data_IF_559697693177
#
_entry.id   IF_559697693177
#
_cell.length_a   1.000
_cell.length_b   1.000
_cell.length_c   1.000
_cell.angle_alpha   90.00
_cell.angle_beta   90.00
_cell.angle_gamma   90.00
#
_symmetry.space_group_name_H-M   'P 1'
#
loop_
_entity.id
_entity.type
_entity.pdbx_description
1 polymer ?
#
# COMPACT_ATOMS: atom_id res chain seq x y z
N UNK A 1 -5.63 3.80 7.27
CA UNK A 1 -5.16 4.61 6.10
C UNK A 1 -4.34 5.45 6.72
N UNK A 2 -2.85 5.47 6.47
CA UNK A 2 -1.83 6.58 6.19
C UNK A 2 -2.49 8.04 5.46
N UNK A 3 -2.82 9.05 6.23
CA UNK A 3 -3.37 10.55 5.45
C UNK A 3 -1.73 11.60 5.52
N UNK A 4 -1.35 11.80 5.23
CA UNK A 4 -0.57 13.14 4.79
C UNK A 4 -1.32 14.29 4.86
N UNK A 5 -1.01 15.14 5.83
CA UNK A 5 -1.09 16.91 5.84
C UNK A 5 -0.34 17.89 5.43
N UNK A 6 -0.63 19.00 5.21
CA UNK A 6 -0.04 19.95 4.56
C UNK A 6 1.41 19.63 4.34
N UNK A 7 2.50 19.96 4.67
CA UNK A 7 3.56 19.84 4.09
C UNK A 7 4.40 18.32 3.59
N UNK A 8 3.81 17.49 4.40
CA UNK A 8 3.81 16.18 4.36
C UNK A 8 3.27 15.47 3.29
N UNK A 9 2.30 15.79 2.79
CA UNK A 9 1.74 15.66 1.14
C UNK A 9 2.74 14.87 0.58
N UNK A 10 4.35 16.05 0.65
CA UNK A 10 5.19 15.81 -0.36
C UNK A 10 6.21 14.37 -0.33
N UNK A 11 5.47 13.49 0.95
CA UNK A 11 6.09 12.16 1.24
C UNK A 11 5.46 10.97 0.86
N UNK A 12 3.91 11.56 0.28
CA UNK A 12 2.97 10.91 0.16
C UNK A 12 3.46 9.26 -0.85
N UNK A 13 4.84 9.38 -2.03
CA UNK A 13 4.75 8.51 -2.80
C UNK A 13 5.98 7.63 -2.02
N UNK A 14 6.46 8.11 -0.95
CA UNK A 14 7.50 7.39 -0.62
C UNK A 14 6.82 6.46 0.82
N UNK A 15 5.64 6.72 1.12
CA UNK A 15 4.49 6.28 1.96
C UNK A 15 4.01 4.97 0.87
N UNK A 16 3.51 5.46 0.26
CA UNK A 16 2.77 4.43 -1.05
C UNK A 16 3.57 3.11 -1.46
N UNK A 17 5.14 3.93 -1.27
CA UNK A 17 5.76 2.47 -1.63
C UNK A 17 6.11 1.12 -0.53
N UNK A 18 5.54 1.63 0.68
CA UNK A 18 5.60 0.86 1.46
C UNK A 18 5.08 -0.21 1.14
N UNK A 19 5.07 -1.70 1.83
CA UNK A 19 3.92 -3.12 2.04
C UNK A 19 2.49 -2.64 2.49
N UNK A 20 1.71 -3.30 2.24
CA UNK A 20 0.57 -2.88 2.79
C UNK A 20 0.10 -4.48 3.22
N UNK A 21 -0.73 -4.46 4.75
CA UNK A 21 -1.26 -6.12 5.48
C UNK A 21 -2.63 -5.82 5.09
N UNK A 22 -3.35 -6.87 4.42
CA UNK A 22 -4.85 -6.84 4.41
C UNK A 22 -5.23 -8.07 5.40
N UNK A 23 -6.93 -7.95 5.84
CA UNK A 23 -7.38 -9.03 5.70
C UNK A 23 -8.29 -9.02 4.94
N UNK A 24 -8.45 -10.30 4.20
CA UNK A 24 -10.23 -10.26 3.28
C UNK A 24 -10.64 -11.65 3.79
N UNK A 25 -11.77 -11.35 3.01
CA UNK A 25 -12.69 -12.20 3.16
C UNK A 25 -13.17 -12.36 1.61
N UNK A 26 -13.40 -13.68 1.18
CA UNK A 26 -13.47 -14.24 -0.06
C UNK A 26 -14.63 -15.29 0.27
N UNK A 27 -15.37 -16.05 -0.61
CA UNK A 27 -16.38 -16.88 -1.26
C UNK A 27 -16.31 -17.58 -2.48
N UNK A 28 -16.24 -18.80 -2.73
CA UNK A 28 -16.02 -19.50 -3.68
C UNK A 28 -17.12 -20.00 -4.54
N UNK A 29 -17.26 -20.37 -5.36
CA UNK A 29 -18.79 -20.63 -6.57
C UNK A 29 -19.13 -19.61 -7.33
N UNK A 30 -18.60 -18.33 -7.40
CA UNK A 30 -18.84 -17.52 -8.38
C UNK A 30 -17.61 -16.60 -8.51
N UNK A 31 -17.88 -15.81 -9.79
CA UNK A 31 -16.88 -14.77 -10.05
C UNK A 31 -17.76 -13.52 -10.55
N UNK A 32 -17.41 -12.31 -10.55
CA UNK A 32 -18.13 -11.02 -10.77
C UNK A 32 -16.67 -10.25 -11.59
N UNK A 33 -17.60 -9.28 -12.62
CA UNK A 33 -17.04 -8.19 -13.57
C UNK A 33 -15.55 -7.61 -12.67
N UNK A 34 -15.84 -7.36 -11.52
CA UNK A 34 -15.27 -6.36 -10.79
C UNK A 34 -14.51 -7.40 -9.60
N UNK A 35 -14.64 -8.63 -9.56
CA UNK A 35 -13.72 -9.58 -8.98
C UNK A 35 -14.11 -9.61 -7.62
N UNK A 36 -15.29 -8.52 -7.30
CA UNK A 36 -15.52 -8.14 -5.73
C UNK A 36 -17.24 -8.03 -5.84
N UNK A 37 -18.02 -8.30 -4.66
CA UNK A 37 -19.40 -8.53 -4.35
C UNK A 37 -20.08 -7.22 -4.96
N UNK A 38 -19.70 -5.90 -5.31
CA UNK A 38 -19.91 -4.84 -6.18
C UNK A 38 -20.59 -5.08 -7.29
N UNK A 39 -19.53 -6.29 -8.04
CA UNK A 39 -19.66 -6.51 -9.68
C UNK A 39 -20.91 -6.97 -9.71
N UNK A 40 -21.34 -7.53 -10.73
CA UNK A 40 -21.96 -7.97 -11.76
C UNK A 40 -21.29 -10.01 -12.19
N UNK A 41 -22.28 -10.75 -11.03
CA UNK A 41 -22.17 -11.90 -11.65
C UNK A 41 -22.18 -12.50 -13.01
N UNK A 42 -20.65 -12.84 -13.38
CA UNK A 42 -20.27 -13.56 -14.41
C UNK A 42 -20.93 -14.84 -14.56
N UNK A 43 -20.00 -15.87 -13.70
CA UNK A 43 -20.65 -16.93 -14.15
C UNK A 43 -20.85 -17.93 -12.37
N UNK A 44 -20.99 -18.98 -12.37
CA UNK A 44 -21.13 -19.67 -11.61
C UNK A 44 -20.66 -20.86 -11.05
N UNK A 45 -20.24 -21.79 -10.28
CA UNK A 45 -20.28 -22.94 -10.02
C UNK A 45 -20.87 -23.69 -9.05
N UNK A 46 -21.80 -24.52 -9.06
CA UNK A 46 -22.56 -25.34 -7.96
C UNK A 46 -22.32 -26.29 -7.03
N UNK A 47 -21.55 -27.11 -7.69
CA UNK A 47 -21.04 -28.45 -6.85
C UNK A 47 -19.66 -28.09 -7.20
N UNK A 48 -19.02 -28.32 -6.17
CA UNK A 48 -17.67 -28.62 -5.23
C UNK A 48 -17.31 -29.01 -4.45
N UNK A 49 -16.27 -29.41 -4.37
CA UNK A 49 -16.00 -30.05 -2.61
C UNK A 49 -14.08 -29.83 -2.85
N UNK A 50 -13.97 -28.56 -1.75
CA UNK A 50 -12.43 -28.34 -1.54
C UNK A 50 -11.94 -28.52 0.22
N UNK A 51 -11.37 -28.98 -0.27
CA UNK A 51 -10.98 -29.26 1.57
C UNK A 51 -9.98 -28.39 1.89
N UNK A 52 -9.50 -27.92 3.02
CA UNK A 52 -8.49 -27.33 4.19
C UNK A 52 -7.33 -27.32 3.40
N UNK A 53 -6.81 -28.61 3.18
CA UNK A 53 -5.45 -28.81 3.06
C UNK A 53 -5.49 -28.55 0.99
N UNK A 54 -6.36 -28.83 0.28
CA UNK A 54 -6.34 -28.39 -1.07
C UNK A 54 -6.51 -26.81 -1.23
N UNK A 55 -7.48 -25.88 -0.54
CA UNK A 55 -7.48 -24.67 -0.35
C UNK A 55 -6.13 -23.74 0.40
N UNK A 56 -5.42 -24.77 1.21
CA UNK A 56 -4.14 -24.24 1.40
C UNK A 56 -3.22 -24.58 0.55
N UNK A 57 -2.81 -25.24 0.02
CA UNK A 57 -2.01 -25.98 -1.08
C UNK A 57 -2.35 -24.53 -2.56
N UNK A 58 -3.48 -24.34 -2.66
CA UNK A 58 -3.51 -23.46 -4.19
C UNK A 58 -2.97 -22.65 -3.30
N UNK A 59 -3.76 -21.84 -2.16
CA UNK A 59 -3.33 -20.39 -1.99
C UNK A 59 -1.64 -20.17 -1.46
N UNK A 60 -1.07 -21.28 -1.22
CA UNK A 60 0.67 -20.84 -0.89
C UNK A 60 1.46 -20.90 -2.26
N UNK A 61 1.03 -21.54 -3.42
CA UNK A 61 1.54 -20.98 -4.33
C UNK A 61 1.47 -19.70 -5.21
N UNK A 62 0.56 -18.69 -3.91
CA UNK A 62 0.70 -16.83 -4.78
C UNK A 62 1.73 -16.89 -4.05
N UNK A 63 2.49 -17.07 -2.70
CA UNK A 63 3.69 -16.26 -1.79
C UNK A 63 4.86 -16.19 -2.68
N UNK A 64 5.33 -15.04 -2.45
CA UNK A 64 6.89 -15.07 -3.66
C UNK A 64 6.19 -13.49 -4.49
N UNK A 65 7.63 -14.01 -5.61
CA UNK A 65 7.16 -12.86 -6.53
C UNK A 65 6.13 -13.66 -7.45
N UNK A 66 4.85 -12.94 -7.81
CA UNK A 66 4.23 -13.65 -9.36
C UNK A 66 4.26 -12.56 -10.05
N UNK A 67 3.64 -12.56 -11.31
CA UNK A 67 3.01 -11.91 -12.14
C UNK A 67 1.39 -11.61 -11.98
N UNK A 68 1.09 -10.40 -11.51
CA UNK A 68 -0.42 -9.87 -11.83
C UNK A 68 -0.73 -9.27 -12.71
N UNK A 69 -2.61 -9.62 -13.43
CA UNK A 69 -3.31 -9.05 -14.28
C UNK A 69 -3.71 -7.94 -13.14
N UNK A 70 -4.06 -6.35 -13.41
CA UNK A 70 -4.58 -5.86 -12.64
C UNK A 70 -6.08 -6.13 -13.01
N UNK A 71 -7.05 -5.22 -12.36
CA UNK A 71 -8.53 -5.91 -12.57
C UNK A 71 -8.79 -4.60 -13.69
N UNK A 72 -9.66 -4.61 -14.44
CA UNK A 72 -10.49 -3.53 -15.34
C UNK A 72 -10.85 -2.63 -14.14
N UNK A 73 -11.42 -2.88 -13.06
CA UNK A 73 -11.85 -1.76 -12.36
C UNK A 73 -11.07 -1.11 -11.31
N UNK A 74 -9.64 -0.61 -12.03
CA UNK A 74 -8.25 -0.32 -11.58
C UNK A 74 -8.70 1.08 -11.70
N UNK A 75 -7.31 2.27 -11.15
CA UNK A 75 -6.72 3.37 -11.16
C UNK A 75 -5.80 3.22 -12.41
N UNK A 76 -5.56 2.18 -12.98
CA UNK A 76 -4.50 1.72 -13.93
C UNK A 76 -4.76 2.95 -15.14
N UNK A 77 -3.67 3.86 -15.47
CA UNK A 77 -3.92 4.36 -16.86
C UNK A 77 -3.56 3.79 -18.20
N UNK A 78 -3.89 3.94 -18.91
CA UNK A 78 -3.38 3.15 -20.42
C UNK A 78 -4.31 4.27 -21.12
N UNK A 79 -2.98 5.11 -22.24
CA UNK A 79 -3.55 6.05 -23.38
C UNK A 79 -3.98 7.01 -22.44
N UNK A 80 -4.21 7.41 -21.43
CA UNK A 80 -4.45 8.72 -20.98
C UNK A 80 -5.66 8.37 -20.13
N UNK A 81 -6.66 7.37 -20.27
CA UNK A 81 -7.70 6.68 -20.07
C UNK A 81 -7.39 6.26 -19.01
N UNK A 82 -8.45 6.24 -17.12
CA UNK A 82 -8.11 4.74 -16.31
C UNK A 82 -8.76 3.58 -16.55
N UNK A 83 -8.60 2.60 -15.91
CA UNK A 83 -9.11 1.31 -17.14
C UNK A 83 -10.78 1.20 -16.31
N UNK A 84 -10.65 1.65 -14.99
CA UNK A 84 -12.30 1.93 -14.53
C UNK A 84 -13.18 2.42 -15.19
N UNK A 85 -12.86 3.99 -16.44
CA UNK A 85 -13.22 4.53 -16.98
C UNK A 85 -13.70 3.78 -18.34
N UNK A 86 -12.96 2.92 -18.84
CA UNK A 86 -13.08 2.01 -19.88
C UNK A 86 -13.99 0.55 -19.52
N UNK A 87 -14.16 0.20 -18.49
CA UNK A 87 -14.92 -0.92 -18.16
C UNK A 87 -16.04 -0.16 -17.59
N UNK A 88 -16.74 1.10 -16.79
CA UNK A 88 -17.97 1.83 -17.20
C UNK A 88 -18.55 1.84 -18.28
N UNK A 89 -17.60 2.26 -19.23
CA UNK A 89 -18.38 2.25 -21.04
C UNK A 89 -18.33 1.01 -21.65
N UNK A 90 -17.93 -0.37 -20.97
CA UNK A 90 -18.23 -1.58 -21.58
C UNK A 90 -16.80 -2.48 -22.21
N UNK A 91 -15.78 -1.05 -22.59
CA UNK A 91 -14.85 -1.62 -23.22
C UNK A 91 -13.95 -2.71 -22.62
N UNK A 92 -13.33 -3.64 -22.62
CA UNK A 92 -12.40 -4.26 -22.14
C UNK A 92 -10.58 -4.02 -22.86
N UNK A 93 -9.61 -4.38 -22.36
CA UNK A 93 -8.74 -4.18 -23.16
C UNK A 93 -7.50 -5.04 -22.70
N UNK A 94 -6.90 -5.36 -22.83
CA UNK A 94 -5.49 -6.58 -22.46
C UNK A 94 -4.73 -5.40 -21.97
N UNK A 95 -4.59 -6.11 -20.97
CA UNK A 95 -3.99 -5.64 -19.39
C UNK A 95 -2.57 -6.28 -19.50
N UNK A 96 -1.52 -5.76 -19.56
CA UNK A 96 -0.26 -6.48 -18.98
C UNK A 96 0.23 -6.89 -17.59
N UNK A 97 0.47 -8.23 -17.49
CA UNK A 97 0.80 -8.40 -16.39
C UNK A 97 1.73 -7.51 -15.51
N UNK A 98 1.71 -7.91 -14.06
CA UNK A 98 3.27 -6.56 -13.25
C UNK A 98 3.58 -7.28 -12.50
N UNK A 99 5.16 -7.59 -12.42
CA UNK A 99 5.63 -7.73 -10.69
C UNK A 99 4.94 -7.52 -9.53
N UNK A 100 4.56 -8.71 -8.86
CA UNK A 100 4.52 -8.02 -7.57
C UNK A 100 4.71 -9.13 -6.34
N UNK A 101 5.01 -8.81 -5.15
CA UNK A 101 5.69 -9.68 -4.25
C UNK A 101 4.52 -9.63 -3.31
N UNK A 102 4.32 -11.25 -2.61
CA UNK A 102 3.83 -11.61 -1.57
C UNK A 102 4.33 -12.36 -0.40
N UNK A 103 4.74 -11.47 0.04
CA UNK A 103 5.37 -11.95 1.76
C UNK A 103 4.98 -12.66 1.99
N UNK A 104 3.92 -12.48 2.67
CA UNK A 104 3.01 -13.40 4.08
C UNK A 104 1.41 -13.63 2.97
N UNK A 105 1.17 -15.07 3.30
CA UNK A 105 -0.17 -14.94 3.22
C UNK A 105 -0.68 -16.25 3.66
N UNK A 106 -1.91 -16.27 4.87
CA UNK A 106 -2.24 -17.01 6.16
C UNK A 106 -3.55 -17.28 5.87
N UNK A 107 -4.13 -18.72 5.78
CA UNK A 107 -5.11 -18.67 6.19
C UNK A 107 -6.15 -18.51 7.63
N UNK A 108 -6.79 -17.63 7.84
CA UNK A 108 -7.48 -17.13 9.07
C UNK A 108 -8.53 -18.66 9.39
N UNK A 109 -9.36 -18.74 8.75
CA UNK A 109 -10.52 -19.50 8.21
C UNK A 109 -10.92 -19.72 7.09
N UNK A 110 -11.83 -21.32 6.52
CA UNK A 110 -12.47 -21.73 5.45
C UNK A 110 -13.05 -22.61 6.31
N UNK A 111 -14.30 -22.73 5.37
CA UNK A 111 -15.47 -23.54 5.97
C UNK A 111 -15.72 -24.35 4.68
N UNK A 112 -14.85 -24.47 3.15
CA UNK A 112 -15.33 -25.33 1.83
C UNK A 112 -16.14 -24.49 1.18
N UNK A 113 -16.44 -23.20 1.46
CA UNK A 113 -17.16 -22.14 0.85
C UNK A 113 -16.49 -20.92 0.72
N UNK A 114 -16.38 -20.33 2.49
CA UNK A 114 -16.17 -19.16 2.67
C UNK A 114 -14.79 -18.79 3.25
N UNK A 115 -13.62 -18.19 2.76
CA UNK A 115 -12.68 -18.35 3.82
C UNK A 115 -12.32 -16.56 4.21
N UNK A 116 -11.50 -16.68 4.83
CA UNK A 116 -10.67 -15.53 5.40
C UNK A 116 -9.57 -15.28 5.74
N UNK A 117 -8.31 -15.06 4.52
CA UNK A 117 -7.23 -14.92 4.48
C UNK A 117 -6.57 -13.76 5.09
N UNK A 118 -5.26 -13.48 5.42
CA UNK A 118 -4.24 -12.59 5.57
C UNK A 118 -3.36 -12.41 4.72
N UNK A 119 -2.80 -11.38 4.13
CA UNK A 119 -1.74 -11.04 3.15
C UNK A 119 -1.18 -9.99 3.37
N UNK A 120 0.22 -10.08 3.41
CA UNK A 120 1.10 -9.13 3.50
C UNK A 120 1.64 -8.89 2.07
N UNK A 121 1.92 -7.44 1.16
CA UNK A 121 2.00 -7.59 0.07
C UNK A 121 2.89 -6.24 -0.38
N UNK A 122 3.75 -6.58 -1.62
CA UNK A 122 4.28 -5.14 -2.16
C UNK A 122 2.81 -4.50 -2.92
N UNK A 123 3.71 -2.44 -3.05
CA UNK A 123 3.12 -1.86 -3.83
C UNK A 123 2.12 -2.37 -5.43
N UNK A 124 1.10 -2.18 -5.43
CA UNK A 124 0.61 -2.60 -6.46
C UNK A 124 -0.22 -3.99 -7.15
N UNK A 125 -0.19 -4.58 -5.84
CA UNK A 125 -0.95 -5.81 -5.71
C UNK A 125 -2.61 -5.58 -5.52
N UNK A 126 -2.89 -6.25 -6.10
CA UNK A 126 -4.78 -6.29 -6.07
C UNK A 126 -5.59 -7.61 -5.25
N UNK A 127 -5.85 -7.32 -4.44
CA UNK A 127 -6.30 -8.55 -3.27
C UNK A 127 -7.34 -9.15 -4.20
N UNK A 128 -8.02 -8.40 -4.90
CA UNK A 128 -8.97 -8.83 -5.85
C UNK A 128 -9.21 -9.81 -6.96
N UNK A 129 -7.77 -9.28 -7.44
CA UNK A 129 -7.09 -10.16 -8.61
C UNK A 129 -6.32 -11.42 -8.07
N UNK A 130 -5.82 -11.36 -6.80
CA UNK A 130 -4.90 -12.36 -6.08
C UNK A 130 -6.56 -13.62 -5.92
N UNK A 131 -7.37 -13.12 -5.22
CA UNK A 131 -9.14 -14.25 -5.00
C UNK A 131 -9.32 -14.40 -6.03
N UNK A 132 -9.61 -14.09 -7.09
CA UNK A 132 -9.80 -14.36 -8.79
C UNK A 132 -9.30 -15.03 -9.04
N UNK A 133 -7.68 -15.48 -9.50
CA UNK A 133 -6.64 -16.00 -9.69
C UNK A 133 -7.14 -17.20 -9.15
N UNK A 134 -6.93 -17.27 -7.62
CA UNK A 134 -7.30 -18.33 -6.63
C UNK A 134 -8.64 -19.71 -7.23
N UNK A 135 -9.83 -18.47 -7.09
CA UNK A 135 -11.05 -19.08 -7.45
C UNK A 135 -10.65 -20.05 -8.55
N UNK A 136 -9.55 -19.34 -10.17
CA UNK A 136 -9.41 -20.33 -11.27
C UNK A 136 -8.47 -21.38 -10.95
N UNK A 137 -7.48 -21.01 -9.98
CA UNK A 137 -6.71 -21.86 -9.70
C UNK A 137 -7.32 -23.44 -8.82
N UNK A 138 -8.65 -23.19 -8.47
CA UNK A 138 -9.15 -23.94 -7.89
C UNK A 138 -10.57 -24.76 -8.75
N UNK A 139 -10.46 -24.33 -9.77
CA UNK A 139 -11.86 -24.66 -10.87
C UNK A 139 -13.36 -24.07 -10.13
N UNK A 140 -12.98 -23.13 -9.13
CA UNK A 140 -14.73 -23.18 -8.66
C UNK A 140 -15.16 -21.34 -8.79
N UNK A 141 -13.86 -21.08 -9.10
CA UNK A 141 -14.05 -19.19 -9.24
C UNK A 141 -14.18 -18.99 -7.78
N UNK A 142 -13.77 -17.63 -7.52
CA UNK A 142 -14.07 -17.09 -6.54
C UNK A 142 -14.14 -15.78 -6.49
N UNK A 143 -14.88 -14.85 -5.62
CA UNK A 143 -15.47 -13.17 -5.53
C UNK A 143 -14.77 -12.67 -4.01
N UNK A 144 -14.02 -11.76 -4.18
CA UNK A 144 -13.87 -11.17 -2.72
C UNK A 144 -14.55 -10.21 -2.14
N UNK A 145 -15.43 -10.75 -1.01
CA UNK A 145 -16.84 -10.26 0.00
C UNK A 145 -16.27 -8.95 1.14
N UNK A 146 -14.99 -9.20 1.36
CA UNK A 146 -14.76 -8.29 1.99
C UNK A 146 -13.53 -7.93 2.67
N UNK A 147 -12.63 -6.85 1.98
CA UNK A 147 -10.99 -5.90 2.35
C UNK A 147 -11.08 -4.78 3.70
N UNK A 148 -10.36 -5.30 4.10
CA UNK A 148 -9.60 -4.26 5.50
C UNK A 148 -7.90 -4.41 5.90
N UNK A 149 -7.57 -2.96 5.25
CA UNK A 149 -6.26 -3.26 5.41
C UNK A 149 -5.40 -2.72 6.95
N UNK A 150 -4.99 -3.41 7.13
CA UNK A 150 -4.43 -3.61 8.51
C UNK A 150 -3.13 -3.07 9.27
N UNK A 151 -2.22 -2.99 7.94
CA UNK A 151 -1.24 -2.11 8.17
C UNK A 151 -0.59 -1.53 6.98
N UNK A 152 0.25 -0.92 7.02
CA UNK A 152 1.46 0.20 5.79
C UNK A 152 2.65 0.60 6.31
N UNK A 153 3.54 -0.14 5.78
CA UNK A 153 4.51 0.04 6.34
C UNK A 153 4.58 -0.46 7.81
N UNK A 154 5.22 0.31 8.79
CA UNK A 154 5.34 0.31 9.82
C UNK A 154 4.03 0.49 10.72
N UNK A 155 2.85 1.56 10.48
CA UNK A 155 1.86 1.89 10.64
C UNK A 155 0.56 0.25 10.63
N UNK A 156 -0.17 0.72 12.02
CA UNK A 156 -1.10 -0.47 12.19
C UNK A 156 -2.34 0.16 12.49
N UNK A 157 -3.65 -0.66 12.30
CA UNK A 157 -4.90 -0.44 12.70
C UNK A 157 -5.33 0.16 14.09
N UNK A 158 -4.02 -0.60 15.35
CA UNK A 158 -3.86 -0.33 16.35
C UNK A 158 -3.95 1.42 16.98
N UNK A 159 -3.08 2.02 16.09
CA UNK A 159 -2.50 3.51 16.33
C UNK A 159 -3.59 4.57 15.32
N UNK A 160 -4.33 3.59 14.67
CA UNK A 160 -4.89 4.42 13.77
C UNK A 160 -6.91 4.92 14.76
N UNK A 161 -7.19 6.28 14.40
CA UNK A 161 -8.72 6.69 14.53
C UNK A 161 -9.73 6.80 13.77
N UNK A 162 -11.07 6.83 14.07
CA UNK A 162 -11.69 7.18 13.29
C UNK A 162 -11.84 9.05 13.39
N UNK A 163 -12.88 9.07 12.35
CA UNK A 163 -12.90 10.79 11.54
C UNK A 163 -13.35 11.45 12.93
N UNK A 164 -14.61 10.73 13.88
CA UNK A 164 -15.36 11.21 14.92
C UNK A 164 -14.45 11.29 15.93
N UNK A 165 -13.77 10.63 16.35
CA UNK A 165 -12.70 10.51 17.42
C UNK A 165 -11.94 11.69 17.47
N UNK A 166 -11.17 12.32 16.02
CA UNK A 166 -10.45 13.27 15.68
C UNK A 166 -10.82 14.50 15.78
N UNK A 167 -12.50 14.28 15.22
CA UNK A 167 -13.00 15.48 15.23
C UNK A 167 -13.41 16.17 17.10
N UNK A 168 -13.74 14.88 17.52
CA UNK A 168 -13.66 15.48 19.09
C UNK A 168 -12.22 15.89 19.34
N UNK A 169 -11.29 15.21 19.46
CA UNK A 169 -9.89 15.44 19.53
C UNK A 169 -9.41 16.76 19.63
N UNK A 170 -9.71 17.09 18.30
CA UNK A 170 -9.78 18.67 18.12
C UNK A 170 -10.66 19.83 18.05
N UNK A 171 -11.75 19.57 18.90
CA UNK A 171 -12.45 20.35 19.66
C UNK A 171 -11.91 20.64 20.99
N UNK A 172 -11.46 19.34 21.60
CA UNK A 172 -10.59 19.75 23.09
C UNK A 172 -9.03 20.04 23.01
N UNK A 173 -8.50 20.48 21.90
CA UNK A 173 -7.06 20.90 21.52
C UNK A 173 -6.09 20.23 21.29
N UNK A 174 -6.34 18.74 21.28
CA UNK A 174 -5.80 17.69 21.08
C UNK A 174 -5.51 17.08 20.05
N UNK A 175 -3.86 17.34 19.71
CA UNK A 175 -3.17 17.02 18.05
C UNK A 175 -2.30 16.03 18.27
N UNK A 176 -2.46 14.71 19.50
CA UNK A 176 -1.32 13.99 19.97
C UNK A 176 -1.80 12.60 18.62
N UNK A 177 -3.08 12.67 17.95
CA UNK A 177 -2.72 11.94 16.72
C UNK A 177 -1.79 12.32 15.67
N UNK A 178 -1.33 13.56 15.54
CA UNK A 178 -0.62 13.83 14.44
C UNK A 178 0.79 13.36 14.68
N UNK A 179 1.18 13.14 13.45
CA UNK A 179 2.72 12.35 13.77
C UNK A 179 3.48 13.40 12.86
N UNK A 180 4.70 13.72 13.57
CA UNK A 180 5.55 14.73 12.75
C UNK A 180 6.36 13.77 11.63
N UNK A 181 7.05 14.39 10.71
CA UNK A 181 8.09 13.95 9.86
C UNK A 181 8.94 13.03 10.57
N UNK A 182 9.58 13.85 11.30
CA UNK A 182 10.93 13.70 12.06
C UNK A 182 10.70 12.06 12.69
N UNK A 183 9.44 11.87 13.80
CA UNK A 183 8.73 11.16 14.33
C UNK A 183 8.55 9.45 13.50
N UNK A 184 7.82 9.58 12.17
CA UNK A 184 7.45 8.82 11.16
C UNK A 184 8.60 8.22 10.66
N UNK A 185 9.54 8.97 10.33
CA UNK A 185 11.36 8.58 9.47
C UNK A 185 11.93 8.08 10.52
N UNK A 186 12.08 9.01 11.93
CA UNK A 186 13.13 8.07 12.74
C UNK A 186 14.43 8.81 12.19
N UNK A 187 15.00 9.18 11.02
CA UNK A 187 16.24 9.34 10.61
C UNK A 187 17.02 9.96 11.52
N UNK A 188 18.29 9.45 11.49
CA UNK A 188 19.78 9.90 12.54
C UNK A 188 19.53 11.65 11.99
N UNK A 189 19.76 12.29 12.89
CA UNK A 189 19.85 14.10 12.91
C UNK A 189 21.39 14.25 12.48
N UNK A 190 21.04 15.03 11.63
CA UNK A 190 22.48 15.73 10.98
C UNK A 190 22.08 17.33 11.24
N UNK A 191 23.07 17.96 11.21
CA UNK A 191 22.74 19.60 11.71
C UNK A 191 23.45 20.28 10.28
N UNK A 192 23.08 21.58 9.48
CA UNK A 192 23.77 22.19 9.18
C UNK A 192 24.02 23.69 9.38
N UNK A 193 24.97 24.14 9.82
CA UNK A 193 25.37 25.66 10.68
C UNK A 193 25.72 26.93 9.42
N UNK A 194 25.81 25.98 7.88
CA UNK A 194 26.96 27.23 7.55
C UNK A 194 25.92 27.56 6.41
N UNK A 195 25.52 29.36 6.60
CA UNK A 195 24.69 29.59 5.55
C UNK A 195 24.44 29.31 4.16
N UNK A 196 25.58 29.30 3.66
CA UNK A 196 25.62 29.02 1.93
C UNK A 196 25.02 27.34 1.98
N UNK A 197 25.73 26.66 2.88
CA UNK A 197 25.28 24.81 2.70
C UNK A 197 24.07 25.15 2.94
N UNK A 198 22.92 25.58 4.16
CA UNK A 198 21.72 26.01 4.23
C UNK A 198 20.63 25.98 2.84
N UNK A 199 21.41 27.17 2.21
CA UNK A 199 21.30 27.44 0.68
C UNK A 199 21.00 26.48 -0.08
N UNK A 200 22.42 26.18 -0.47
CA UNK A 200 22.01 24.82 -1.04
C UNK A 200 21.47 23.43 -0.85
N UNK A 201 20.80 23.39 0.27
CA UNK A 201 20.29 22.14 1.01
C UNK A 201 18.71 22.58 0.36
N UNK A 202 18.31 23.98 1.11
CA UNK A 202 16.75 24.25 0.78
C UNK A 202 16.60 24.30 -0.76
N UNK A 203 17.50 24.44 -1.67
CA UNK A 203 17.07 24.69 -2.71
C UNK A 203 17.61 23.52 -4.04
N UNK A 204 17.56 22.20 -2.98
CA UNK A 204 17.99 20.73 -3.48
C UNK A 204 19.48 20.24 -4.23
N UNK A 205 20.25 21.38 -4.23
CA UNK A 205 21.43 21.08 -3.99
C UNK A 205 22.23 20.45 -3.23
N UNK A 206 23.59 19.89 -3.79
CA UNK A 206 24.55 19.59 -3.28
C UNK A 206 25.25 20.40 -2.21
N UNK A 207 25.01 20.23 -0.55
CA UNK A 207 26.50 20.49 -0.04
C UNK A 207 27.41 19.33 0.65
N UNK A 208 28.75 19.79 1.07
CA UNK A 208 29.43 18.77 1.75
C UNK A 208 29.19 18.39 2.69
N UNK A 209 29.51 17.09 3.24
CA UNK A 209 28.75 16.37 4.25
C UNK A 209 29.71 15.14 4.56
N UNK A 210 30.47 15.11 5.53
CA UNK A 210 31.10 14.52 5.99
C UNK A 210 30.75 13.60 7.17
N UNK A 211 29.60 12.17 6.80
CA UNK A 211 29.54 11.51 7.75
C UNK A 211 29.07 10.32 6.37
N UNK A 212 28.31 8.84 7.48
CA UNK A 212 28.02 7.56 7.07
C UNK A 212 27.05 8.26 5.69
N UNK A 213 27.38 7.28 4.60
CA UNK A 213 26.12 7.52 3.35
C UNK A 213 24.62 6.65 4.28
N UNK A 214 23.74 7.68 3.88
CA UNK A 214 22.32 7.10 4.21
C UNK A 214 21.77 8.52 4.27
N UNK A 215 19.95 8.14 5.21
CA UNK A 215 19.01 9.15 5.05
C UNK A 215 19.28 9.88 5.95
N UNK A 216 18.76 11.00 6.78
CA UNK A 216 18.96 11.60 8.01
C UNK A 216 17.89 12.93 7.86
N UNK A 217 17.21 13.15 9.11
CA UNK A 217 16.80 14.33 9.55
C UNK A 217 17.58 15.70 9.42
N UNK A 218 17.54 16.64 8.66
CA UNK A 218 18.58 17.96 8.42
C UNK A 218 18.04 18.65 9.50
N UNK A 219 18.82 19.38 10.27
CA UNK A 219 18.37 20.36 11.43
C UNK A 219 19.21 21.66 10.90
N UNK A 220 18.58 22.95 10.76
CA UNK A 220 19.52 24.10 10.88
C UNK A 220 18.81 25.25 12.51
N UNK A 221 20.04 25.65 13.33
CA UNK A 221 19.84 26.41 14.37
C UNK A 221 18.92 25.46 15.25
N UNK A 222 18.51 24.46 15.48
CA UNK A 222 17.77 23.40 16.10
C UNK A 222 16.34 23.06 15.36
N UNK A 223 16.69 23.63 13.95
CA UNK A 223 14.88 23.82 13.35
C UNK A 223 14.80 22.73 12.56
N UNK A 224 14.06 21.78 12.31
CA UNK A 224 14.06 20.72 11.12
C UNK A 224 13.58 21.72 9.68
N UNK A 225 14.69 21.19 8.82
CA UNK A 225 14.74 22.05 7.60
C UNK A 225 14.76 20.92 6.84
N UNK A 226 14.25 19.20 6.57
CA UNK A 226 13.85 18.89 5.63
C UNK A 226 14.58 17.23 5.86
N UNK A 227 14.19 16.39 4.95
CA UNK A 227 14.95 15.27 5.05
C UNK A 227 16.18 14.91 3.67
N UNK A 228 17.31 14.45 3.93
CA UNK A 228 18.19 14.40 3.07
C UNK A 228 19.06 13.20 3.46
N UNK A 229 19.70 13.00 1.88
CA UNK A 229 20.37 11.64 1.75
C UNK A 229 21.62 11.88 1.34
N UNK A 230 22.77 11.28 2.29
CA UNK A 230 24.02 11.74 2.01
C UNK A 230 24.72 10.35 1.27
N UNK A 231 25.58 11.04 0.13
CA UNK A 231 25.91 9.69 -0.89
C UNK A 231 27.29 10.49 -1.12
N UNK A 232 28.18 9.28 -1.80
CA UNK A 232 29.81 9.50 -1.85
C UNK A 232 30.18 11.29 -0.59
N UNK A 233 29.85 11.55 0.61
CA UNK A 233 30.32 12.70 1.61
C UNK A 233 29.44 13.85 0.75
N UNK A 234 28.21 13.94 -0.06
CA UNK A 234 27.69 14.98 -0.03
C UNK A 234 26.10 14.64 0.02
N UNK A 235 26.00 15.74 1.04
CA UNK A 235 23.86 15.76 1.29
C UNK A 235 23.30 16.36 0.37
N UNK A 236 22.23 15.52 -0.13
CA UNK A 236 21.40 16.38 -0.96
C UNK A 236 20.01 15.94 -0.21
N UNK A 237 19.29 17.37 -0.22
CA UNK A 237 17.67 17.57 0.33
C UNK A 237 16.95 16.84 -0.93
N UNK A 238 16.01 15.65 -0.67
CA UNK A 238 14.73 15.17 -0.98
C UNK A 238 13.06 15.87 -0.58
N UNK A 239 13.35 15.90 0.06
CA UNK A 239 12.03 16.96 1.25
C UNK A 239 12.56 18.14 2.11
N UNK A 240 11.62 19.25 1.52
CA UNK A 240 12.03 20.24 2.20
C UNK A 240 10.85 20.83 2.89
N UNK A 241 11.01 21.74 4.29
CA UNK A 241 9.48 21.83 5.32
C UNK A 241 10.74 23.14 5.84
#
# INVERSE_FOLDING_TARGET
MVICVGRATKLAQDIEGYEKEYVADLELGFKTDTYDIEGKVLDRVENFNISDETFGVALETFKGDIKQVPPMYSAIKVDGKKLYELAREGVEIERKARDVSITNLDVISFDGVKAKINCTVSKGTYIRSLIYDLGEKLGTFATMTGLRRTRVGKEDLDRSFTLEKIEQMVAENDFSFLISVEDYFKFPRTDIEDETDIKLFVNGQRCKKRINEGKYSVYSKNKFIGLGEVTNGLLKGYKYY
#
